data_IF_406346075430
#
_entry.id   IF_406346075430
#
_cell.length_a   1.000
_cell.length_b   1.000
_cell.length_c   1.000
_cell.angle_alpha   90.00
_cell.angle_beta   90.00
_cell.angle_gamma   90.00
#
_symmetry.space_group_name_H-M   'P 1'
#
loop_
_entity.id
_entity.type
_entity.pdbx_description
1 polymer ?
#
# COMPACT_ATOMS: atom_id res chain seq x y z
N UNK A 1 -8.53 20.65 11.69
CA UNK A 1 -7.83 19.79 11.54
C UNK A 1 -8.32 18.38 11.92
N UNK A 2 -8.39 17.11 11.20
CA UNK A 2 -8.67 15.47 11.77
C UNK A 2 -7.89 14.70 11.40
N UNK A 3 -6.55 14.71 12.41
CA UNK A 3 -5.63 14.07 11.98
C UNK A 3 -6.26 12.03 12.49
N UNK A 4 -6.21 11.09 10.76
CA UNK A 4 -6.81 10.06 10.76
C UNK A 4 -5.52 8.94 11.08
N UNK A 5 -5.72 8.22 12.11
CA UNK A 5 -4.85 6.92 12.28
C UNK A 5 -4.97 6.58 10.91
N UNK A 6 -3.85 6.43 9.67
CA UNK A 6 -3.90 5.72 8.90
C UNK A 6 -2.96 4.67 8.86
N UNK A 7 -3.01 3.51 8.01
CA UNK A 7 -2.15 2.27 8.35
C UNK A 7 -2.44 1.88 6.77
N UNK A 8 -1.07 1.35 6.45
CA UNK A 8 -0.94 0.65 5.02
C UNK A 8 -0.40 -0.79 5.14
N UNK A 9 -1.21 -1.55 4.23
CA UNK A 9 -1.25 -3.05 4.76
C UNK A 9 -0.80 -3.84 3.15
N UNK A 10 0.51 -4.20 3.65
CA UNK A 10 1.13 -4.90 2.43
C UNK A 10 0.40 -7.01 2.25
N UNK A 11 0.41 -6.81 0.93
CA UNK A 11 -0.30 -8.48 1.16
C UNK A 11 0.14 -9.19 -0.41
N UNK A 12 0.67 -9.92 -0.26
CA UNK A 12 0.93 -11.03 -0.89
C UNK A 12 -0.45 -11.71 -1.98
N UNK A 13 -0.80 -11.84 -2.68
CA UNK A 13 -2.17 -12.37 -3.30
C UNK A 13 -1.85 -13.67 -4.41
N UNK A 14 -2.47 -14.86 -3.61
CA UNK A 14 -2.41 -15.95 -4.85
C UNK A 14 -3.40 -15.84 -6.07
N UNK A 15 -3.46 -16.77 -6.96
CA UNK A 15 -4.11 -17.08 -8.20
C UNK A 15 -5.59 -17.43 -7.95
N UNK A 16 -6.07 -18.22 -6.66
CA UNK A 16 -7.53 -18.60 -6.09
C UNK A 16 -7.80 -17.36 -4.73
N UNK A 17 -7.57 -15.84 -5.15
CA UNK A 17 -7.65 -14.67 -4.77
C UNK A 17 -7.35 -14.83 -3.14
N UNK A 18 -6.83 -15.83 -2.40
CA UNK A 18 -6.29 -15.53 -1.12
C UNK A 18 -5.23 -14.61 -0.62
N UNK A 19 -4.92 -13.99 -0.02
CA UNK A 19 -4.00 -13.24 0.53
C UNK A 19 -3.23 -13.66 1.64
N UNK A 20 -1.79 -13.43 1.93
CA UNK A 20 -0.76 -12.84 3.23
C UNK A 20 -0.42 -11.91 3.31
N UNK A 21 -0.45 -11.46 4.58
CA UNK A 21 -0.55 -10.08 5.16
C UNK A 21 1.20 -10.22 5.02
N UNK A 22 1.97 -9.71 4.15
CA UNK A 22 3.24 -9.54 4.78
C UNK A 22 3.43 -8.30 5.37
N UNK A 23 2.86 -7.11 5.84
CA UNK A 23 3.16 -6.15 7.04
C UNK A 23 1.87 -5.18 7.40
N UNK A 24 2.32 -4.35 8.25
CA UNK A 24 1.17 -3.22 8.56
C UNK A 24 2.08 -2.35 8.92
N UNK A 25 2.13 -0.99 8.25
CA UNK A 25 3.00 0.61 8.58
C UNK A 25 2.56 1.63 8.70
N UNK A 26 2.56 2.50 9.93
CA UNK A 26 2.33 3.78 10.13
C UNK A 26 2.60 4.32 9.13
N UNK A 27 3.69 4.74 8.46
CA UNK A 27 4.15 5.74 7.38
C UNK A 27 4.30 5.28 6.16
N UNK A 28 4.26 6.62 5.58
CA UNK A 28 5.00 5.85 3.99
C UNK A 28 6.26 5.48 3.81
N UNK A 29 6.61 6.24 5.06
CA UNK A 29 8.59 5.96 4.93
C UNK A 29 8.56 4.56 5.67
N UNK A 30 8.35 3.80 7.13
CA UNK A 30 8.13 2.39 6.65
C UNK A 30 7.94 1.50 6.12
N UNK A 31 7.16 2.07 4.86
CA UNK A 31 6.33 0.87 4.42
C UNK A 31 7.38 0.57 3.15
N UNK A 32 8.09 1.67 3.07
CA UNK A 32 8.86 1.92 1.83
C UNK A 32 10.18 1.38 1.90
N UNK A 33 10.65 1.16 3.49
CA UNK A 33 12.07 0.94 4.24
C UNK A 33 11.79 -0.65 4.40
N UNK A 34 10.85 -1.15 4.41
CA UNK A 34 10.38 -2.38 5.27
C UNK A 34 9.45 -3.67 4.60
N UNK A 35 8.42 -2.50 3.41
CA UNK A 35 7.11 -3.39 3.45
C UNK A 35 7.47 -4.13 2.00
N UNK A 36 8.23 -3.48 1.30
CA UNK A 36 8.14 -3.76 -0.07
C UNK A 36 9.32 -5.02 -0.48
N UNK A 37 8.29 -6.18 -0.26
CA UNK A 37 9.20 -7.07 -0.68
C UNK A 37 8.28 -8.49 -0.38
N UNK A 38 8.63 -9.36 -1.31
CA UNK A 38 7.70 -11.30 -0.98
C UNK A 38 8.26 -12.00 0.13
N UNK A 39 7.55 -12.31 0.50
CA UNK A 39 7.77 -13.20 1.81
C UNK A 39 8.08 -14.41 1.32
N UNK A 40 8.84 -15.33 1.63
CA UNK A 40 9.82 -16.48 0.14
C UNK A 40 8.72 -17.77 0.96
N UNK A 41 8.26 -17.58 2.14
CA UNK A 41 7.61 -18.52 3.14
C UNK A 41 6.05 -18.78 2.71
N UNK A 42 5.89 -17.60 1.60
CA UNK A 42 3.90 -17.27 1.10
C UNK A 42 3.93 -18.20 -0.42
N UNK A 43 3.16 -19.17 -0.43
CA UNK A 43 3.03 -19.90 -1.29
C UNK A 43 1.70 -18.64 -2.45
N UNK A 44 1.59 -17.19 -2.10
CA UNK A 44 1.24 -16.52 -2.96
C UNK A 44 1.87 -15.48 -3.43
N UNK A 45 1.72 -15.48 -4.58
CA UNK A 45 2.95 -15.21 -5.57
C UNK A 45 2.25 -13.98 -6.80
N UNK A 46 0.79 -14.80 -6.76
CA UNK A 46 0.33 -13.99 -8.09
C UNK A 46 0.35 -12.23 -8.22
N UNK A 47 0.34 -11.61 -7.27
CA UNK A 47 0.19 -10.05 -7.47
C UNK A 47 0.72 -9.88 -5.65
N UNK A 48 1.16 -8.67 -5.67
CA UNK A 48 1.14 -7.79 -4.63
C UNK A 48 0.85 -6.31 -4.05
N UNK A 49 -0.43 -6.54 -3.02
CA UNK A 49 -1.46 -5.47 -3.16
C UNK A 49 -1.07 -4.48 -1.72
N UNK A 50 -1.68 -3.39 -2.01
CA UNK A 50 -1.20 -2.36 -0.76
C UNK A 50 -2.44 -1.93 -0.81
N UNK A 51 -2.99 -2.09 0.90
CA UNK A 51 -3.95 -1.01 0.67
C UNK A 51 -4.09 0.01 2.24
N UNK A 52 -4.44 1.03 1.69
CA UNK A 52 -4.88 1.77 3.09
C UNK A 52 -6.27 1.76 3.97
N UNK A 53 -6.10 2.02 4.84
CA UNK A 53 -7.26 1.70 6.17
C UNK A 53 -6.98 2.68 7.16
N UNK A 54 -8.50 2.80 7.56
CA UNK A 54 -8.42 3.35 8.41
C UNK A 54 -8.21 2.65 10.08
N UNK A 55 -7.58 3.11 11.07
CA UNK A 55 -7.53 2.28 12.56
C UNK A 55 -8.58 2.18 13.06
N UNK A 56 -8.89 1.05 13.60
CA UNK A 56 -10.76 0.61 14.36
C UNK A 56 -11.80 1.11 13.11
N UNK A 57 -11.62 0.76 12.24
CA UNK A 57 -12.52 0.85 11.02
C UNK A 57 -13.44 -0.62 11.13
N UNK A 58 -14.46 -0.34 11.08
CA UNK A 58 -15.03 -1.69 10.14
C UNK A 58 -15.53 -1.78 8.65
N UNK A 59 -14.71 -0.44 8.12
CA UNK A 59 -15.25 -0.06 7.35
C UNK A 59 -14.49 -0.55 5.39
N UNK A 60 -14.49 -0.91 4.48
CA UNK A 60 -13.61 -1.15 3.57
C UNK A 60 -12.47 -0.40 3.94
N UNK A 61 -11.19 -0.85 3.04
CA UNK A 61 -9.97 0.51 2.83
C UNK A 61 -10.36 1.40 2.40
N UNK A 62 -9.84 2.52 2.57
CA UNK A 62 -9.97 3.61 1.60
C UNK A 62 -9.36 3.84 0.73
N UNK A 63 -7.98 2.92 0.02
CA UNK A 63 -7.88 2.30 -1.09
C UNK A 63 -7.40 1.24 -1.41
N UNK A 64 -7.04 0.46 -1.99
CA UNK A 64 -6.49 -0.84 -2.38
C UNK A 64 -5.93 -1.40 -4.37
N UNK A 65 -4.87 -0.98 -4.12
CA UNK A 65 -4.11 -0.92 -5.36
C UNK A 65 -2.70 -2.19 -5.16
N UNK A 66 -3.15 -3.09 -6.33
CA UNK A 66 -2.35 -3.85 -6.75
C UNK A 66 -1.26 -3.89 -8.23
N UNK A 67 -0.44 -4.62 -7.95
CA UNK A 67 0.88 -4.67 -8.64
C UNK A 67 0.03 -5.50 -9.80
N UNK A 68 1.09 -4.93 -11.41
CA UNK A 68 2.18 -4.39 -11.53
C UNK A 68 2.02 -2.59 -12.05
N UNK A 69 0.60 -2.29 -11.94
CA UNK A 69 0.55 -0.92 -12.22
C UNK A 69 -0.38 0.00 -10.87
N UNK A 70 -0.64 -0.47 -9.51
CA UNK A 70 -0.92 0.27 -8.59
C UNK A 70 -2.14 1.21 -9.26
N UNK A 71 -2.85 1.16 -10.33
CA UNK A 71 -3.97 2.19 -11.05
C UNK A 71 -4.45 2.82 -10.04
N UNK A 72 -4.77 3.95 -10.59
CA UNK A 72 -5.34 4.87 -9.78
C UNK A 72 -4.95 5.43 -7.95
N UNK A 73 -3.49 4.85 -7.60
CA UNK A 73 -3.19 5.41 -6.87
C UNK A 73 -2.65 6.65 -6.49
N UNK A 74 -2.21 7.31 -7.29
CA UNK A 74 -2.00 8.96 -7.22
C UNK A 74 -2.93 9.81 -7.16
N UNK A 75 -3.73 9.10 -8.19
CA UNK A 75 -5.18 10.53 -7.61
C UNK A 75 -5.41 9.87 -6.93
N UNK A 76 -6.24 9.27 -6.21
CA UNK A 76 -6.64 8.70 -4.85
C UNK A 76 -6.22 9.23 -3.74
N UNK A 77 -4.37 9.43 -3.63
CA UNK A 77 -3.50 9.90 -2.60
C UNK A 77 -3.50 11.28 -2.73
N UNK A 78 -4.28 11.94 -3.62
CA UNK A 78 -4.31 13.88 -3.95
C UNK A 78 -4.68 14.29 -2.61
N UNK A 79 -6.24 13.32 -2.13
CA UNK A 79 -7.00 14.33 -1.26
C UNK A 79 -6.67 14.16 0.12
N UNK A 80 -5.82 13.10 0.26
CA UNK A 80 -5.06 12.93 1.36
C UNK A 80 -4.05 14.27 1.79
N UNK A 81 -2.88 14.45 0.33
CA UNK A 81 -2.10 15.80 0.37
C UNK A 81 -3.39 17.13 0.93
N UNK A 82 -4.29 17.09 0.10
CA UNK A 82 -4.87 18.37 0.82
C UNK A 82 -5.35 18.46 1.56
N UNK A 83 -5.62 17.34 2.87
CA UNK A 83 -6.28 17.45 4.08
C UNK A 83 -4.22 17.72 4.76
N UNK A 84 -3.45 17.76 4.11
CA UNK A 84 -2.38 17.67 5.08
C UNK A 84 -1.97 16.58 5.84
N UNK A 85 -2.41 15.04 5.58
CA UNK A 85 -2.24 14.02 5.70
C UNK A 85 -1.56 13.22 5.63
N UNK A 86 -0.68 13.34 3.93
CA UNK A 86 0.27 12.99 3.74
C UNK A 86 1.13 14.22 3.07
N UNK A 87 2.45 13.85 2.25
CA UNK A 87 3.13 15.23 2.30
C UNK A 87 3.25 14.35 0.41
N UNK A 88 3.38 15.35 -0.36
CA UNK A 88 2.78 15.16 -1.92
C UNK A 88 4.17 14.51 -2.32
N UNK A 89 5.78 15.05 -1.86
CA UNK A 89 6.69 13.78 -2.14
C UNK A 89 6.70 12.63 -1.97
N UNK A 90 6.29 12.43 -0.62
CA UNK A 90 6.26 10.96 -0.01
C UNK A 90 4.88 9.89 -0.96
N UNK A 91 4.77 10.59 -0.90
CA UNK A 91 2.90 10.15 -1.82
C UNK A 91 3.81 9.37 -3.55
N UNK A 92 4.57 10.74 -4.11
CA UNK A 92 5.28 10.28 -5.22
C UNK A 92 6.51 9.50 -5.20
N UNK A 93 7.18 9.87 -4.30
CA UNK A 93 8.34 8.18 -4.35
C UNK A 93 7.92 6.57 -3.69
N UNK A 94 6.59 6.54 -3.11
CA UNK A 94 5.99 5.57 -2.84
C UNK A 94 5.18 5.17 -4.09
N UNK A 95 4.41 5.93 -4.98
CA UNK A 95 3.95 5.36 -6.44
C UNK A 95 4.99 4.46 -7.11
N UNK A 96 6.24 5.74 -7.16
CA UNK A 96 7.51 5.40 -7.93
C UNK A 96 8.43 3.85 -7.36
N UNK A 97 8.61 3.64 -6.16
CA UNK A 97 9.18 2.50 -5.65
C UNK A 97 8.06 0.89 -5.88
N UNK A 98 6.91 1.24 -5.85
CA UNK A 98 5.93 0.55 -5.78
C UNK A 98 6.43 -0.36 -7.28
N UNK A 99 5.93 0.49 -8.57
CA UNK A 99 6.55 0.41 -9.83
C UNK A 99 7.82 -0.10 -9.93
N UNK A 100 9.36 0.61 -9.49
CA UNK A 100 10.28 -0.21 -9.52
C UNK A 100 10.39 -1.99 -8.83
N UNK A 101 9.70 -2.05 -7.44
CA UNK A 101 9.47 -3.12 -7.16
C UNK A 101 8.75 -4.04 -7.63
N UNK A 102 7.51 -3.86 -8.09
CA UNK A 102 6.78 -4.60 -9.43
C UNK A 102 7.19 -5.21 -10.68
N UNK A 103 8.05 -3.99 -10.73
CA UNK A 103 9.22 -4.50 -12.59
C UNK A 103 10.31 -5.27 -11.74
N UNK A 104 10.90 -5.44 -10.80
CA UNK A 104 11.84 -6.01 -10.36
C UNK A 104 11.35 -7.72 -9.83
N UNK A 105 9.98 -8.12 -9.84
CA UNK A 105 9.96 -9.20 -9.21
C UNK A 105 9.20 -10.06 -10.61
#
# INVERSE_FOLDING_TARGET
MKFRRLYWVTEQVGLDGTSHIGGVYTSINDLLERGLHWDADSDKTASFRVSLVKLDSTKPPLGQWSSPDFSGMRAALQEYVETDEFNAQECELLVDNLHQFAKAS
#
